data_IF_267554818206
#
_entry.id   IF_267554818206
#
_cell.length_a   1.000
_cell.length_b   1.000
_cell.length_c   1.000
_cell.angle_alpha   90.00
_cell.angle_beta   90.00
_cell.angle_gamma   90.00
#
_symmetry.space_group_name_H-M   'P 1'
#
loop_
_entity.id
_entity.type
_entity.pdbx_description
1 polymer ?
#
# COMPACT_ATOMS: atom_id res chain seq x y z
N UNK A 1 -18.56 42.71 -34.35
CA UNK A 1 -16.91 42.34 -34.96
C UNK A 1 -16.38 41.33 -34.80
N UNK A 2 -15.80 40.76 -35.90
CA UNK A 2 -14.82 39.15 -36.12
C UNK A 2 -13.74 39.38 -34.72
N UNK A 3 -13.43 38.57 -34.43
CA UNK A 3 -11.56 37.81 -34.01
C UNK A 3 -11.84 36.52 -34.20
N UNK A 4 -11.66 35.75 -35.38
CA UNK A 4 -11.03 34.83 -35.98
C UNK A 4 -9.87 34.26 -35.14
N UNK A 5 -9.63 33.12 -34.18
CA UNK A 5 -8.41 31.92 -34.41
C UNK A 5 -7.06 32.39 -33.65
N UNK A 6 -6.66 31.53 -32.53
CA UNK A 6 -5.77 30.13 -33.08
C UNK A 6 -6.18 29.22 -32.05
N UNK A 7 -6.49 27.97 -32.89
CA UNK A 7 -6.08 26.85 -31.96
C UNK A 7 -5.20 26.91 -31.72
N UNK A 8 -4.97 26.59 -30.31
CA UNK A 8 -3.50 25.90 -29.54
C UNK A 8 -4.30 24.32 -29.34
N UNK A 9 -5.30 23.29 -29.55
CA UNK A 9 -4.82 22.52 -29.00
C UNK A 9 -3.85 21.58 -28.69
N UNK A 10 -3.30 21.39 -27.94
CA UNK A 10 -2.10 20.93 -26.77
C UNK A 10 -3.05 19.63 -27.03
N UNK A 11 -2.66 18.87 -27.68
CA UNK A 11 -2.92 17.42 -27.37
C UNK A 11 -2.14 17.00 -26.11
N UNK A 12 -2.18 16.85 -24.91
CA UNK A 12 -1.48 16.87 -23.76
C UNK A 12 -1.93 15.28 -23.66
N UNK A 13 -2.10 14.55 -24.58
CA UNK A 13 -1.51 13.16 -24.54
C UNK A 13 -0.42 12.54 -23.71
N UNK A 14 -0.23 13.16 -22.01
CA UNK A 14 0.32 12.63 -21.27
C UNK A 14 -0.59 11.81 -20.15
N UNK A 15 -1.18 10.49 -20.62
CA UNK A 15 -1.54 9.57 -19.91
C UNK A 15 -0.23 9.16 -18.99
N UNK A 16 0.24 9.98 -17.84
CA UNK A 16 0.69 9.50 -17.26
C UNK A 16 0.34 8.21 -16.48
N UNK A 17 0.65 6.74 -17.27
CA UNK A 17 0.51 5.77 -16.46
C UNK A 17 1.35 6.18 -15.02
N UNK A 18 0.27 6.30 -14.06
CA UNK A 18 1.02 6.04 -12.97
C UNK A 18 0.81 4.33 -12.92
N UNK A 19 2.06 3.59 -13.17
CA UNK A 19 2.46 2.53 -12.95
C UNK A 19 1.74 2.50 -10.85
N UNK A 20 1.06 1.64 -10.96
CA UNK A 20 0.36 1.40 -9.58
C UNK A 20 1.98 1.04 -8.97
N UNK A 21 2.25 1.53 -7.65
CA UNK A 21 2.85 1.34 -7.00
C UNK A 21 3.05 -0.39 -6.90
N UNK A 22 4.41 -1.49 -7.08
CA UNK A 22 3.94 -2.36 -7.01
C UNK A 22 3.46 -3.06 -5.26
N UNK A 23 2.04 -3.21 -5.65
CA UNK A 23 1.31 -3.25 -4.19
C UNK A 23 2.03 -4.35 -3.42
N UNK A 24 2.81 -4.58 -2.02
CA UNK A 24 3.65 -5.50 -1.47
C UNK A 24 2.05 -5.90 -0.35
N UNK A 25 1.69 -7.10 -0.75
CA UNK A 25 0.63 -7.62 -0.13
C UNK A 25 1.31 -8.59 1.38
N UNK A 26 0.91 -8.42 2.17
CA UNK A 26 0.52 -9.07 3.22
C UNK A 26 -0.66 -9.30 3.63
N UNK A 27 -0.26 -10.51 5.16
CA UNK A 27 -1.21 -11.34 6.05
C UNK A 27 -1.24 -10.97 7.14
N UNK A 28 -1.62 -10.82 8.21
CA UNK A 28 -1.55 -11.14 9.77
C UNK A 28 -0.97 -12.63 10.17
N UNK A 29 -0.17 -12.77 10.33
CA UNK A 29 0.62 -14.07 10.99
C UNK A 29 -0.63 -14.86 12.15
N UNK A 30 -1.61 -14.10 12.95
CA UNK A 30 -2.61 -15.02 13.54
C UNK A 30 -3.56 -14.12 13.15
N UNK A 31 -4.95 -14.60 13.91
CA UNK A 31 -5.86 -13.49 14.33
C UNK A 31 -5.63 -12.53 15.58
N UNK A 32 -6.23 -11.65 15.52
CA UNK A 32 -6.16 -10.63 16.54
C UNK A 32 -4.93 -9.50 16.69
N UNK A 33 -4.76 -9.39 15.59
CA UNK A 33 -2.83 -8.46 14.96
C UNK A 33 -3.64 -7.49 15.34
N UNK A 34 -3.31 -6.54 15.96
CA UNK A 34 -3.43 -5.33 16.24
C UNK A 34 -2.73 -4.11 15.41
N UNK A 35 -3.83 -3.31 15.07
CA UNK A 35 -3.42 -2.54 13.69
C UNK A 35 -3.36 -1.17 15.39
N UNK A 36 -2.15 0.00 15.17
CA UNK A 36 -1.82 0.85 15.86
C UNK A 36 -1.90 2.54 15.23
N UNK A 37 -2.24 3.29 15.62
CA UNK A 37 -2.40 4.82 15.23
C UNK A 37 -1.02 5.03 15.14
N UNK A 38 -0.60 4.96 15.58
CA UNK A 38 1.09 5.42 15.69
C UNK A 38 1.88 4.31 16.19
N UNK A 39 3.38 4.55 15.60
CA UNK A 39 4.33 2.95 16.33
C UNK A 39 4.61 3.76 17.83
N UNK A 40 3.61 2.59 18.75
CA UNK A 40 3.69 1.73 20.19
C UNK A 40 2.15 1.17 20.10
N UNK A 41 2.56 0.40 21.08
CA UNK A 41 1.59 -0.34 21.91
C UNK A 41 0.69 0.08 22.71
N UNK A 42 1.45 1.30 23.65
CA UNK A 42 0.35 1.69 24.24
C UNK A 42 -0.75 3.06 23.14
N UNK A 43 -0.66 3.18 21.92
CA UNK A 43 -1.49 4.21 21.35
C UNK A 43 -3.23 3.23 20.90
N UNK A 44 -3.83 4.34 20.23
CA UNK A 44 -4.93 4.00 19.92
C UNK A 44 -4.97 2.38 18.82
N UNK A 45 -5.30 1.45 19.43
CA UNK A 45 -5.70 0.75 18.41
C UNK A 45 -6.93 0.75 17.47
N UNK A 46 -6.53 0.92 16.43
CA UNK A 46 -7.71 0.92 15.20
C UNK A 46 -8.48 -0.27 15.10
N UNK A 47 -7.61 -1.34 14.61
CA UNK A 47 -8.66 -2.28 14.41
C UNK A 47 -7.78 -3.74 14.87
N UNK A 48 -8.36 -4.72 15.50
CA UNK A 48 -7.82 -6.16 15.01
C UNK A 48 -8.13 -6.89 13.63
N UNK A 49 -6.95 -6.91 13.17
CA UNK A 49 -6.59 -7.53 11.99
C UNK A 49 -6.73 -9.61 11.70
N UNK A 50 -7.63 -9.94 10.98
CA UNK A 50 -7.15 -11.52 10.65
C UNK A 50 -6.91 -12.01 9.61
N UNK A 51 -6.17 -12.90 10.34
CA UNK A 51 -5.06 -13.40 8.41
C UNK A 51 -5.70 -13.73 7.28
N UNK A 52 -6.91 -13.64 7.33
CA UNK A 52 -7.94 -13.31 5.85
C UNK A 52 -7.48 -12.02 5.37
N UNK A 53 -7.32 -10.77 6.19
CA UNK A 53 -7.81 -9.23 5.75
C UNK A 53 -6.77 -9.14 4.54
N UNK A 54 -6.94 -8.63 3.76
CA UNK A 54 -6.31 -7.85 2.80
C UNK A 54 -5.37 -6.47 3.31
N UNK A 55 -3.55 -6.95 3.34
CA UNK A 55 -2.81 -5.73 4.32
C UNK A 55 -2.15 -5.63 2.74
N UNK A 56 -1.99 -4.25 2.53
CA UNK A 56 -0.96 -3.76 1.77
C UNK A 56 -0.12 -2.61 2.65
N UNK A 57 1.23 -3.51 2.23
CA UNK A 57 2.12 -3.32 3.08
C UNK A 57 2.93 -1.31 2.07
N UNK A 58 2.51 -0.43 2.71
CA UNK A 58 2.90 0.82 2.62
C UNK A 58 4.90 0.83 2.55
N UNK A 59 4.81 0.39 3.65
CA UNK A 59 6.57 0.81 4.05
C UNK A 59 6.61 0.16 5.02
N UNK A 60 8.17 -0.01 5.56
CA UNK A 60 8.95 -0.16 6.73
C UNK A 60 9.01 0.81 7.62
N UNK A 61 8.39 1.25 8.64
CA UNK A 61 9.13 1.92 9.46
C UNK A 61 10.42 2.25 10.18
N UNK A 62 10.48 1.05 10.83
CA UNK A 62 11.56 0.69 11.82
C UNK A 62 11.94 -0.65 11.69
N UNK A 63 12.89 -1.18 12.33
CA UNK A 63 12.76 -2.52 13.04
C UNK A 63 11.53 -3.37 13.30
N UNK A 64 10.49 -2.48 14.07
CA UNK A 64 9.79 -3.63 15.27
C UNK A 64 8.38 -3.12 14.12
N UNK A 65 8.19 -2.09 13.40
CA UNK A 65 6.81 -1.48 12.79
C UNK A 65 6.71 -1.43 11.28
N UNK A 66 5.54 -1.63 10.68
CA UNK A 66 5.24 -1.77 9.83
C UNK A 66 4.05 -0.52 9.23
N UNK A 67 4.28 -0.11 8.25
CA UNK A 67 3.09 0.86 7.86
C UNK A 67 2.29 0.02 6.68
N UNK A 68 0.30 -0.06 7.22
CA UNK A 68 0.06 -0.98 6.64
C UNK A 68 -1.17 0.27 6.03
N UNK A 69 -1.53 -0.40 4.82
CA UNK A 69 -3.08 0.29 4.75
C UNK A 69 -4.29 -0.96 4.65
N UNK A 70 -5.00 -0.98 4.94
CA UNK A 70 -6.41 -2.06 5.47
C UNK A 70 -7.51 -1.65 5.10
N UNK A 71 -8.47 -1.86 4.28
CA UNK A 71 -9.66 -1.18 4.04
C UNK A 71 -9.53 0.23 3.31
N UNK A 72 -8.69 1.13 3.62
CA UNK A 72 -8.52 2.16 2.92
C UNK A 72 -7.76 3.10 4.36
N UNK A 73 -7.71 2.40 5.31
CA UNK A 73 -7.38 2.92 6.62
C UNK A 73 -5.70 2.23 6.85
N UNK A 74 -4.94 3.99 6.59
CA UNK A 74 -3.05 3.63 7.53
C UNK A 74 -2.92 3.47 8.57
N UNK A 75 -2.35 2.57 9.10
CA UNK A 75 -1.82 2.29 10.40
C UNK A 75 -0.35 1.15 10.33
N UNK A 76 -0.03 1.26 11.71
CA UNK A 76 1.14 0.23 11.87
C UNK A 76 0.90 -1.19 13.03
N UNK A 77 1.43 -1.85 12.19
CA UNK A 77 1.57 -2.96 12.53
C UNK A 77 3.02 -3.78 13.44
N UNK A 78 3.30 -4.35 14.22
CA UNK A 78 4.29 -5.49 14.20
C UNK A 78 4.89 -5.88 12.97
N UNK A 79 6.15 -5.95 13.03
CA UNK A 79 6.68 -6.24 11.76
C UNK A 79 6.45 -7.64 11.60
N UNK A 80 6.85 -8.72 13.03
CA UNK A 80 7.33 -9.64 13.54
C UNK A 80 5.47 -10.22 13.25
N UNK A 81 4.12 -9.57 13.13
CA UNK A 81 2.90 -9.93 13.17
C UNK A 81 2.77 -10.24 11.23
N UNK A 82 3.75 -9.89 10.74
CA UNK A 82 3.31 -9.63 9.26
C UNK A 82 3.86 -10.72 8.70
N UNK A 83 3.02 -11.65 7.62
CA UNK A 83 3.41 -12.79 6.87
C UNK A 83 3.10 -11.99 5.55
N UNK A 84 4.60 -11.69 4.71
CA UNK A 84 4.54 -10.94 3.30
C UNK A 84 4.20 -12.46 2.42
N UNK A 85 2.97 -11.74 1.49
CA UNK A 85 2.66 -12.55 0.33
C UNK A 85 3.51 -12.20 -0.42
N UNK A 86 4.52 -13.13 -0.68
CA UNK A 86 5.41 -12.70 -2.19
C UNK A 86 4.80 -12.77 -3.17
N UNK A 87 4.73 -11.42 -4.14
CA UNK A 87 4.35 -11.42 -5.24
C UNK A 87 5.15 -12.73 -6.82
N UNK A 88 4.37 -13.41 -7.11
CA UNK A 88 4.71 -14.89 -7.58
C UNK A 88 5.45 -14.22 -8.63
N UNK A 89 4.46 -13.04 -9.86
CA UNK A 89 5.02 -12.68 -10.73
C UNK A 89 6.41 -12.19 -10.77
N UNK A 90 6.95 -11.73 -10.00
CA UNK A 90 8.53 -11.09 -9.67
C UNK A 90 9.28 -12.22 -9.39
N UNK A 91 9.42 -13.58 -8.93
CA UNK A 91 10.11 -14.74 -8.95
C UNK A 91 10.26 -15.52 -10.19
N UNK A 92 9.15 -15.77 -11.61
CA UNK A 92 9.15 -15.82 -12.61
C UNK A 92 10.27 -15.25 -13.35
N UNK A 93 10.32 -13.94 -13.47
CA UNK A 93 11.22 -13.30 -13.92
C UNK A 93 12.33 -13.14 -13.74
N UNK A 94 12.59 -13.55 -12.45
CA UNK A 94 14.22 -13.29 -11.98
C UNK A 94 14.73 -14.83 -11.78
N UNK A 95 14.04 -16.11 -12.73
CA UNK A 95 15.02 -16.80 -13.36
C UNK A 95 15.08 -17.51 -14.89
N UNK A 96 14.12 -16.36 -15.32
CA UNK A 96 14.95 -16.37 -17.14
C UNK A 96 15.82 -16.15 -17.47
#
# INVERSE_FOLDING_TARGET
MKKLIFTLALLINTVLVFAKPDQQLAQAATDNVKMYRQAGTSTEQLKSLKSTDEIVVVRKHNTNWTIVTVNGQVGYVLTSELTQKRDIKNIAMARS
#
